data_IF_270971920688
#
_entry.id   IF_270971920688
#
_cell.length_a   1.000
_cell.length_b   1.000
_cell.length_c   1.000
_cell.angle_alpha   90.00
_cell.angle_beta   90.00
_cell.angle_gamma   90.00
#
_symmetry.space_group_name_H-M   'P 1'
#
loop_
_entity.id
_entity.type
_entity.pdbx_description
1 polymer ?
#
# COMPACT_ATOMS: atom_id res chain seq x y z
N UNK A 1 2.80 16.34 6.78
CA UNK A 1 3.21 16.52 7.76
C UNK A 1 4.00 15.93 8.04
N UNK A 2 4.91 16.08 8.87
CA UNK A 2 6.46 15.10 9.15
C UNK A 2 5.93 13.97 9.78
N UNK A 3 6.49 12.48 9.47
CA UNK A 3 6.58 11.02 10.09
C UNK A 3 6.72 11.42 11.68
N UNK A 4 5.60 10.75 11.80
CA UNK A 4 5.84 11.03 13.64
C UNK A 4 6.69 9.10 13.66
N UNK A 5 7.84 9.10 14.02
CA UNK A 5 8.66 7.89 14.38
C UNK A 5 8.60 7.21 15.88
N UNK A 6 9.09 6.03 15.88
CA UNK A 6 8.91 5.60 17.31
C UNK A 6 10.12 5.83 17.93
N UNK A 7 10.48 5.17 19.49
CA UNK A 7 11.54 5.08 20.07
C UNK A 7 13.39 5.10 19.77
N UNK A 8 12.84 3.96 18.71
CA UNK A 8 14.74 3.15 18.31
C UNK A 8 15.40 2.48 19.57
N UNK A 9 14.68 1.99 20.59
CA UNK A 9 15.48 1.52 22.19
C UNK A 9 16.38 0.56 21.39
N UNK A 10 16.36 -0.14 20.17
CA UNK A 10 17.50 -1.11 19.83
C UNK A 10 18.56 -0.15 19.01
N UNK A 11 18.31 0.97 18.55
CA UNK A 11 19.46 1.78 17.98
C UNK A 11 19.70 0.91 16.59
N UNK A 12 18.58 0.80 16.00
CA UNK A 12 18.23 0.40 14.73
C UNK A 12 18.14 1.43 13.40
N UNK A 13 18.23 2.96 13.80
CA UNK A 13 17.91 3.28 13.23
C UNK A 13 19.41 3.79 12.49
N UNK A 14 19.94 4.33 11.54
CA UNK A 14 20.70 4.48 10.84
C UNK A 14 20.97 5.16 9.73
N UNK A 15 22.06 6.02 9.04
CA UNK A 15 22.22 6.91 8.17
C UNK A 15 23.04 6.90 6.81
N UNK A 16 22.39 6.88 5.81
CA UNK A 16 22.68 6.78 4.60
C UNK A 16 23.14 7.94 4.08
N UNK A 17 24.66 8.13 3.49
CA UNK A 17 25.12 9.74 2.89
C UNK A 17 24.74 8.99 1.33
N UNK A 18 24.30 10.31 0.72
CA UNK A 18 23.90 10.09 -0.71
C UNK A 18 24.51 11.54 -1.43
N UNK A 19 25.81 11.68 -1.90
CA UNK A 19 26.51 12.76 -2.27
C UNK A 19 26.17 14.05 -1.37
N UNK A 20 25.76 14.93 -0.81
CA UNK A 20 25.51 15.83 0.28
C UNK A 20 23.65 15.60 1.02
N UNK A 21 23.59 14.77 0.47
CA UNK A 21 22.37 14.27 1.27
C UNK A 21 22.63 13.64 2.73
N UNK A 22 22.00 13.35 3.33
CA UNK A 22 21.97 12.61 4.72
C UNK A 22 20.38 12.18 4.54
N UNK A 23 19.80 10.72 4.91
CA UNK A 23 18.99 10.43 4.75
C UNK A 23 19.05 9.36 6.39
N UNK A 24 18.34 9.21 6.97
CA UNK A 24 17.81 8.19 7.94
C UNK A 24 17.03 7.13 7.66
N UNK A 25 17.57 5.87 7.78
CA UNK A 25 16.66 4.93 7.79
C UNK A 25 16.67 3.91 8.99
N UNK A 26 15.91 2.83 8.73
CA UNK A 26 15.35 1.73 9.70
C UNK A 26 16.14 0.29 9.54
N UNK A 27 17.25 0.09 9.78
CA UNK A 27 18.16 -1.44 9.57
C UNK A 27 17.53 -2.57 10.04
N UNK A 28 17.02 -3.44 9.32
CA UNK A 28 17.36 -4.53 9.77
C UNK A 28 18.47 -5.29 10.16
N UNK A 29 19.72 -5.41 9.05
CA UNK A 29 21.03 -5.42 9.75
C UNK A 29 21.43 -5.35 11.63
N UNK A 30 20.88 -4.01 11.51
CA UNK A 30 21.61 -3.26 12.41
C UNK A 30 20.23 -3.82 14.24
N UNK A 31 19.10 -4.33 13.24
CA UNK A 31 17.95 -4.94 14.75
C UNK A 31 18.98 -6.43 14.88
N UNK A 32 19.28 -7.06 13.68
CA UNK A 32 20.12 -8.10 13.73
C UNK A 32 21.47 -8.76 15.01
N UNK A 33 22.59 -7.08 14.76
CA UNK A 33 22.89 -6.94 15.67
C UNK A 33 23.05 -6.46 16.80
N UNK A 34 21.81 -5.76 16.96
CA UNK A 34 21.38 -5.65 17.99
C UNK A 34 20.75 -6.58 19.30
N UNK A 35 20.72 -7.42 18.52
CA UNK A 35 20.14 -9.07 18.84
C UNK A 35 18.52 -9.57 19.34
N UNK A 36 18.19 -8.47 18.32
CA UNK A 36 16.37 -8.90 18.13
C UNK A 36 16.07 -10.13 17.52
N UNK A 37 17.33 -10.97 17.05
CA UNK A 37 16.94 -12.11 16.25
C UNK A 37 17.36 -12.17 14.50
N UNK A 38 17.36 -13.56 14.55
CA UNK A 38 18.10 -13.44 12.63
C UNK A 38 17.12 -13.32 11.69
N UNK A 39 16.86 -12.26 11.18
CA UNK A 39 15.96 -12.12 9.95
C UNK A 39 16.55 -12.34 8.73
N UNK A 40 17.27 -12.67 8.29
CA UNK A 40 18.16 -13.23 6.83
C UNK A 40 17.15 -14.16 6.54
N UNK A 41 16.20 -15.14 6.91
CA UNK A 41 15.42 -15.91 5.82
C UNK A 41 14.26 -15.26 5.80
N UNK A 42 13.88 -13.93 6.18
CA UNK A 42 12.97 -13.40 5.89
C UNK A 42 12.22 -13.09 4.58
N UNK A 43 11.23 -13.28 3.94
CA UNK A 43 10.59 -12.65 2.70
C UNK A 43 11.00 -11.48 2.54
N UNK A 44 10.98 -10.68 1.54
CA UNK A 44 11.07 -9.52 1.10
C UNK A 44 9.44 -8.75 2.03
N UNK A 45 8.12 -9.37 1.63
CA UNK A 45 7.39 -8.33 1.92
C UNK A 45 7.42 -8.41 3.60
N UNK A 46 7.69 -9.48 3.94
CA UNK A 46 8.21 -9.51 5.58
C UNK A 46 9.13 -8.30 6.31
N UNK A 47 10.17 -8.26 5.38
CA UNK A 47 11.10 -7.38 5.14
C UNK A 47 10.62 -5.75 5.22
N UNK A 48 9.57 -5.72 4.23
CA UNK A 48 8.93 -4.43 4.53
C UNK A 48 7.67 -4.18 5.93
N UNK A 49 7.42 -5.23 6.31
CA UNK A 49 6.72 -4.87 7.51
C UNK A 49 7.43 -4.80 8.74
N UNK A 50 8.46 -5.72 9.01
CA UNK A 50 9.51 -5.27 10.02
C UNK A 50 10.37 -4.37 9.77
N UNK A 51 10.87 -3.19 8.80
CA UNK A 51 10.79 -2.11 8.83
C UNK A 51 10.08 -1.58 9.58
N UNK A 52 8.66 -1.31 9.26
CA UNK A 52 7.41 -1.01 9.52
C UNK A 52 7.60 -0.90 11.65
N UNK A 53 8.21 -2.05 12.08
CA UNK A 53 7.81 -2.74 13.65
C UNK A 53 9.10 -1.42 14.30
N UNK A 54 10.30 -1.70 13.14
CA UNK A 54 11.19 -1.03 13.50
C UNK A 54 11.01 0.60 13.78
N UNK A 55 10.26 1.44 12.94
CA UNK A 55 10.39 2.09 12.85
C UNK A 55 9.22 2.81 13.35
N UNK A 56 8.43 2.18 13.44
CA UNK A 56 7.09 2.58 14.90
C UNK A 56 7.46 2.16 16.67
N UNK A 57 8.15 1.35 16.68
CA UNK A 57 8.85 0.77 17.95
C UNK A 57 8.43 1.89 19.25
N UNK A 58 7.26 2.26 19.94
CA UNK A 58 6.99 2.74 20.91
C UNK A 58 6.67 2.65 22.63
N UNK A 59 6.75 1.40 22.34
CA UNK A 59 6.54 0.20 23.65
C UNK A 59 4.68 0.56 24.09
N UNK A 60 3.98 0.90 23.40
CA UNK A 60 2.74 1.00 23.40
C UNK A 60 1.67 0.01 22.53
N UNK A 61 2.23 0.54 21.02
CA UNK A 61 1.53 -0.11 20.10
C UNK A 61 2.56 -1.03 19.38
N UNK A 62 4.14 -0.63 18.99
CA UNK A 62 4.84 -1.41 18.58
C UNK A 62 5.79 -1.91 19.79
N UNK A 63 6.61 -3.29 20.48
CA UNK A 63 6.82 -3.73 21.51
C UNK A 63 7.93 -4.23 20.62
N UNK A 64 9.63 -4.32 21.49
CA UNK A 64 10.70 -4.63 21.45
C UNK A 64 10.00 -6.55 20.92
N UNK A 65 9.05 -6.66 21.89
CA UNK A 65 8.92 -8.60 21.42
C UNK A 65 7.89 -9.03 20.08
N UNK A 66 7.19 -7.48 19.84
CA UNK A 66 6.37 -7.71 18.55
C UNK A 66 7.98 -7.92 17.33
N UNK A 67 8.92 -6.91 17.17
CA UNK A 67 10.06 -7.12 16.16
C UNK A 67 10.83 -8.46 16.29
N UNK A 68 10.64 -9.25 17.72
CA UNK A 68 11.26 -10.31 17.87
C UNK A 68 10.56 -11.34 17.20
N UNK A 69 9.25 -11.24 17.31
CA UNK A 69 8.41 -12.12 16.80
C UNK A 69 8.48 -12.45 15.12
N UNK A 70 9.12 -11.57 14.37
CA UNK A 70 9.73 -12.01 13.09
C UNK A 70 10.78 -12.99 13.28
N UNK A 71 11.57 -12.72 13.90
CA UNK A 71 12.55 -14.01 14.15
C UNK A 71 12.07 -15.76 14.08
N UNK A 72 11.33 -15.20 15.44
CA UNK A 72 10.66 -17.00 15.81
C UNK A 72 10.01 -16.96 14.81
N UNK A 73 8.94 -16.62 13.53
CA UNK A 73 8.54 -16.63 12.19
C UNK A 73 9.50 -17.39 11.49
N UNK A 74 10.14 -16.91 11.52
CA UNK A 74 11.55 -17.59 10.93
C UNK A 74 11.82 -18.87 10.94
N UNK A 75 12.51 -18.92 12.57
CA UNK A 75 12.94 -19.75 12.98
C UNK A 75 11.23 -21.18 13.06
N UNK A 76 10.05 -20.91 13.34
CA UNK A 76 9.27 -21.54 13.28
C UNK A 76 8.89 -22.12 11.77
N UNK A 77 9.66 -21.85 10.55
CA UNK A 77 9.20 -22.40 9.22
C UNK A 77 8.04 -22.11 8.44
N UNK A 78 7.95 -20.30 9.22
CA UNK A 78 7.14 -19.56 8.77
C UNK A 78 5.47 -19.67 9.60
N UNK A 79 5.18 -20.13 10.54
CA UNK A 79 4.24 -20.28 11.51
C UNK A 79 4.62 -19.43 13.07
N UNK A 80 3.91 -17.94 13.43
CA UNK A 80 3.77 -17.55 14.26
C UNK A 80 2.72 -16.52 14.82
N UNK A 81 1.50 -17.09 15.62
CA UNK A 81 0.15 -15.94 15.30
C UNK A 81 0.39 -15.31 16.68
N UNK A 82 1.41 -14.32 16.16
CA UNK A 82 1.90 -13.68 16.98
C UNK A 82 0.87 -12.26 16.26
N UNK A 83 0.29 -11.19 16.60
CA UNK A 83 -0.56 -10.18 16.66
C UNK A 83 0.48 -8.64 16.30
N UNK A 84 0.23 -8.05 15.41
CA UNK A 84 1.13 -6.77 15.36
C UNK A 84 0.55 -5.68 14.67
N UNK A 85 0.89 -4.22 15.35
CA UNK A 85 -0.12 -3.16 15.03
C UNK A 85 0.66 -2.03 13.39
N UNK A 86 0.23 -2.74 12.66
CA UNK A 86 0.74 -2.19 11.28
C UNK A 86 0.33 -1.04 11.03
N UNK A 87 1.29 0.16 10.62
CA UNK A 87 1.02 1.34 9.79
C UNK A 87 1.45 1.37 8.82
N UNK A 88 1.00 1.58 7.37
CA UNK A 88 0.41 1.74 6.63
C UNK A 88 1.05 3.42 5.86
N UNK A 89 2.03 3.87 4.70
CA UNK A 89 2.53 4.71 4.45
C UNK A 89 1.70 5.83 4.22
N UNK A 90 0.52 5.94 3.54
CA UNK A 90 -0.76 6.00 2.61
C UNK A 90 -1.63 5.06 2.41
N UNK A 91 -3.18 5.65 2.61
CA UNK A 91 -4.22 5.29 2.05
C UNK A 91 -4.67 6.00 0.43
N UNK A 92 -5.41 4.70 -0.08
CA UNK A 92 -5.67 5.09 -1.48
C UNK A 92 -7.55 4.45 -1.49
N UNK A 93 -8.46 5.53 -1.97
CA UNK A 93 -9.92 5.38 -1.92
C UNK A 93 -10.33 5.56 -3.34
N UNK A 94 -11.40 5.09 -3.42
CA UNK A 94 -12.16 5.16 -5.07
C UNK A 94 -13.13 6.28 -4.92
N UNK A 95 -13.80 6.80 -5.53
CA UNK A 95 -15.32 7.35 -5.33
C UNK A 95 -16.32 7.10 -4.64
N UNK A 96 -16.58 5.53 -4.78
CA UNK A 96 -17.95 4.84 -4.29
C UNK A 96 -17.43 4.72 -2.36
N UNK A 97 -16.34 4.52 -2.15
CA UNK A 97 -15.75 4.52 -0.73
C UNK A 97 -14.92 5.56 -0.13
N UNK A 98 -14.84 6.88 -0.76
CA UNK A 98 -14.45 7.57 -0.55
C UNK A 98 -15.06 8.83 -0.10
N UNK A 99 -15.92 9.36 -1.25
CA UNK A 99 -17.36 9.65 -0.40
C UNK A 99 -18.20 9.28 1.09
N UNK A 100 -18.45 8.52 1.15
CA UNK A 100 -18.77 8.28 2.50
C UNK A 100 -17.57 8.36 3.48
N UNK A 101 -16.51 8.15 3.47
CA UNK A 101 -15.24 8.08 4.19
C UNK A 101 -15.04 9.55 4.26
N UNK A 102 -15.11 10.91 3.66
CA UNK A 102 -15.58 12.25 3.59
C UNK A 102 -16.27 12.77 4.71
N UNK A 103 -17.81 12.29 3.99
CA UNK A 103 -18.66 12.60 5.55
C UNK A 103 -18.71 12.11 6.38
N UNK A 104 -17.70 11.13 7.08
CA UNK A 104 -17.46 10.52 8.34
C UNK A 104 -16.87 11.19 8.64
N UNK A 105 -15.26 11.90 8.15
CA UNK A 105 -14.40 12.82 8.35
C UNK A 105 -15.59 14.19 8.89
N UNK A 106 -15.88 14.66 7.90
CA UNK A 106 -17.14 15.90 8.39
C UNK A 106 -18.50 15.69 9.64
N UNK A 107 -18.47 14.65 9.53
CA UNK A 107 -19.92 14.07 10.42
C UNK A 107 -18.42 14.36 11.87
N UNK A 108 -17.33 13.33 12.23
CA UNK A 108 -16.45 13.45 13.31
C UNK A 108 -15.81 14.67 13.53
N UNK A 109 -15.75 16.28 12.77
CA UNK A 109 -15.39 17.28 12.58
C UNK A 109 -16.48 17.88 13.72
N UNK A 110 -17.65 17.60 13.45
CA UNK A 110 -18.78 18.02 13.78
C UNK A 110 -19.38 17.67 15.50
N UNK A 111 -19.06 16.40 15.20
CA UNK A 111 -19.16 15.90 16.68
C UNK A 111 -18.46 16.57 17.70
N UNK A 112 -17.43 16.53 17.20
CA UNK A 112 -16.00 16.80 18.08
C UNK A 112 -16.16 18.37 18.52
N UNK A 113 -16.74 19.04 17.75
CA UNK A 113 -17.84 20.91 17.92
C UNK A 113 -18.51 20.59 18.74
N UNK A 114 -19.34 19.93 18.48
CA UNK A 114 -20.15 19.54 19.71
C UNK A 114 -19.93 19.25 21.16
N UNK A 115 -18.29 19.26 20.85
CA UNK A 115 -17.82 18.45 22.90
C UNK A 115 -16.80 19.69 23.06
N UNK A 116 -17.16 20.30 21.93
CA UNK A 116 -16.20 21.37 22.92
C UNK A 116 -14.54 21.50 22.53
N UNK A 117 -14.34 20.49 21.14
CA UNK A 117 -12.85 20.75 20.86
C UNK A 117 -12.90 21.22 19.33
N UNK A 118 -11.83 21.16 18.81
CA UNK A 118 -11.16 21.86 17.69
C UNK A 118 -11.55 21.20 16.27
N UNK A 119 -12.61 21.39 15.47
CA UNK A 119 -12.66 20.24 14.00
C UNK A 119 -11.14 20.37 13.27
N UNK A 120 -10.15 20.82 13.25
CA UNK A 120 -8.65 20.64 12.82
C UNK A 120 -8.25 19.95 13.18
N UNK A 121 -8.57 19.26 14.19
CA UNK A 121 -7.66 18.00 15.48
C UNK A 121 -8.35 16.46 14.19
N UNK A 122 -9.59 16.58 13.54
CA UNK A 122 -10.34 15.92 12.44
C UNK A 122 -9.31 15.94 11.15
N UNK A 123 -7.81 15.51 11.14
CA UNK A 123 -7.28 15.56 9.86
C UNK A 123 -6.58 14.22 9.81
N UNK A 124 -6.78 13.62 8.01
CA UNK A 124 -5.70 12.58 7.87
C UNK A 124 -4.37 13.22 8.23
N UNK A 125 -3.86 11.89 9.18
CA UNK A 125 -2.65 12.05 9.74
C UNK A 125 -1.32 11.30 8.46
N UNK A 126 -2.03 10.75 8.07
CA UNK A 126 -1.35 10.17 6.36
C UNK A 126 -1.40 10.72 5.27
N UNK A 127 -0.58 10.49 4.12
CA UNK A 127 -1.19 10.57 2.88
C UNK A 127 -2.24 10.04 2.25
N UNK A 128 -3.35 10.35 1.73
CA UNK A 128 -4.84 10.10 1.13
C UNK A 128 -5.16 10.74 0.02
N UNK A 129 -4.67 9.59 -0.83
CA UNK A 129 -5.22 10.09 -2.46
C UNK A 129 -6.28 9.00 -2.78
N UNK A 130 -7.53 9.98 -3.43
CA UNK A 130 -9.11 9.33 -3.89
C UNK A 130 -8.67 9.82 -5.52
N UNK A 131 -9.00 8.83 -6.18
CA UNK A 131 -8.87 8.98 -7.31
C UNK A 131 -10.81 8.43 -8.06
N UNK A 132 -11.23 9.78 -8.87
CA UNK A 132 -12.78 9.55 -9.32
C UNK A 132 -12.64 8.59 -10.28
N UNK A 133 -12.75 7.28 -10.34
CA UNK A 133 -12.48 6.48 -11.53
C UNK A 133 -14.03 5.28 -11.78
N UNK A 134 -15.15 5.26 -10.77
CA UNK A 134 -15.79 4.11 -10.96
C UNK A 134 -17.14 4.94 -10.66
N UNK A 135 -17.50 5.96 -11.72
CA UNK A 135 -18.33 7.24 -11.88
C UNK A 135 -18.44 6.67 -13.30
N UNK A 136 -17.73 7.44 -14.20
CA UNK A 136 -18.08 6.98 -16.24
C UNK A 136 -18.60 5.56 -16.31
N UNK A 137 -19.56 5.83 -17.35
CA UNK A 137 -20.56 5.03 -17.95
C UNK A 137 -20.52 4.71 -19.12
N UNK A 138 -20.43 3.85 -20.26
CA UNK A 138 -20.43 3.67 -21.49
C UNK A 138 -21.63 4.17 -22.28
N UNK A 139 -21.81 5.21 -21.93
CA UNK A 139 -23.27 5.77 -22.35
C UNK A 139 -22.93 5.76 -24.64
N UNK A 140 -22.06 6.13 -24.67
CA UNK A 140 -21.81 6.28 -26.32
C UNK A 140 -20.40 4.82 -26.57
N UNK A 141 -20.29 4.66 -27.59
CA UNK A 141 -19.24 3.79 -28.23
C UNK A 141 -18.90 3.63 -29.65
N UNK A 142 -18.29 3.38 -29.75
CA UNK A 142 -17.34 2.83 -31.34
C UNK A 142 -17.39 4.42 -32.38
N UNK A 143 -17.45 5.90 -31.65
CA UNK A 143 -17.36 6.71 -32.72
C UNK A 143 -16.35 7.29 -31.46
N UNK A 144 -15.75 8.68 -32.41
CA UNK A 144 -14.83 9.61 -32.05
C UNK A 144 -15.15 10.21 -31.03
N UNK A 145 -16.92 10.84 -31.04
CA UNK A 145 -17.27 11.83 -29.96
C UNK A 145 -17.78 11.14 -28.85
N UNK A 146 -17.68 9.62 -28.46
CA UNK A 146 -18.39 8.81 -27.52
C UNK A 146 -17.51 9.25 -26.37
N UNK A 147 -15.95 9.79 -26.52
CA UNK A 147 -15.39 9.80 -24.87
C UNK A 147 -15.95 11.19 -24.18
N UNK A 148 -16.10 12.24 -24.84
CA UNK A 148 -16.01 13.38 -24.61
C UNK A 148 -18.02 13.33 -23.93
N UNK A 149 -18.67 12.32 -24.84
CA UNK A 149 -20.22 12.31 -24.69
C UNK A 149 -20.30 11.20 -23.50
N UNK A 150 -19.29 10.74 -22.60
CA UNK A 150 -19.42 9.86 -21.60
C UNK A 150 -18.94 10.74 -20.24
N UNK A 151 -17.68 11.41 -20.92
CA UNK A 151 -16.77 12.28 -19.48
C UNK A 151 -18.49 13.57 -18.97
N UNK A 152 -19.25 14.31 -20.11
CA UNK A 152 -20.10 14.97 -19.92
C UNK A 152 -21.37 14.53 -19.34
N UNK A 153 -21.75 13.29 -19.69
CA UNK A 153 -22.76 12.62 -18.99
C UNK A 153 -22.23 12.26 -17.45
N UNK A 154 -21.11 11.93 -17.19
CA UNK A 154 -20.88 11.54 -15.76
C UNK A 154 -20.81 12.61 -15.25
N UNK A 155 -20.47 13.55 -15.20
CA UNK A 155 -20.12 15.52 -14.53
C UNK A 155 -22.13 15.78 -14.47
N UNK A 156 -22.76 15.41 -15.33
CA UNK A 156 -24.15 15.42 -14.86
C UNK A 156 -24.68 14.82 -14.17
N UNK A 157 -24.21 13.45 -14.09
CA UNK A 157 -24.91 12.83 -12.97
C UNK A 157 -24.40 13.25 -11.81
N UNK A 158 -22.68 13.48 -11.45
CA UNK A 158 -22.23 12.98 -10.34
C UNK A 158 -21.91 14.56 -9.69
N UNK A 159 -22.29 15.72 -10.44
CA UNK A 159 -22.11 16.96 -10.27
C UNK A 159 -21.81 17.23 -8.40
N UNK A 160 -22.92 17.05 -7.60
CA UNK A 160 -22.98 17.04 -6.49
C UNK A 160 -21.67 16.12 -5.55
N UNK A 161 -21.54 14.90 -5.63
CA UNK A 161 -20.48 13.92 -5.36
C UNK A 161 -18.97 14.53 -5.55
N UNK A 162 -19.04 15.10 -6.96
CA UNK A 162 -17.63 15.55 -7.19
C UNK A 162 -17.15 17.32 -6.58
N UNK A 163 -18.49 17.82 -5.92
CA UNK A 163 -18.40 19.23 -5.47
C UNK A 163 -17.99 19.07 -4.15
N UNK A 164 -18.47 17.83 -3.36
CA UNK A 164 -18.22 17.54 -2.20
C UNK A 164 -17.10 16.82 -1.86
N UNK A 165 -16.65 16.08 -2.81
CA UNK A 165 -14.81 15.70 -3.00
C UNK A 165 -13.92 17.19 -2.78
N UNK A 166 -14.41 17.40 -3.79
CA UNK A 166 -13.28 18.65 -4.64
C UNK A 166 -13.28 20.08 -2.93
N UNK A 167 -14.56 20.26 -2.20
CA UNK A 167 -14.41 20.79 -0.90
C UNK A 167 -13.84 19.99 0.03
N UNK A 168 -13.78 18.50 0.14
CA UNK A 168 -12.69 17.49 0.92
C UNK A 168 -11.03 18.14 0.81
N UNK A 169 -11.09 17.64 -0.49
CA UNK A 169 -9.85 18.48 -0.70
C UNK A 169 -9.26 19.55 0.01
N UNK A 170 -10.13 20.84 0.07
CA UNK A 170 -9.31 21.48 0.39
C UNK A 170 -9.34 22.31 1.73
N UNK A 171 -10.98 21.45 2.49
CA UNK A 171 -11.01 21.19 3.69
C UNK A 171 -10.13 20.26 4.50
N UNK A 172 -9.43 19.15 4.36
CA UNK A 172 -8.64 18.36 4.82
C UNK A 172 -6.85 18.80 3.89
N UNK A 173 -5.69 18.64 4.88
CA UNK A 173 -4.40 18.69 5.12
C UNK A 173 -4.16 16.69 4.35
N UNK A 174 -3.15 16.68 3.72
CA UNK A 174 -2.54 15.15 3.11
C UNK A 174 -3.63 14.85 2.50
N UNK A 175 -4.85 15.19 1.91
CA UNK A 175 -6.00 14.88 1.38
C UNK A 175 -5.98 15.52 0.11
N UNK A 176 -5.77 14.66 -1.35
CA UNK A 176 -5.38 14.69 -2.49
C UNK A 176 -6.58 14.12 -3.53
N UNK A 177 -7.30 14.59 -4.31
CA UNK A 177 -8.64 13.93 -5.11
C UNK A 177 -7.57 14.16 -6.91
N UNK A 178 -7.67 12.73 -7.22
CA UNK A 178 -7.38 12.99 -8.67
C UNK A 178 -8.88 12.99 -9.44
N UNK A 179 -8.74 13.94 -10.27
CA UNK A 179 -10.12 14.25 -11.09
C UNK A 179 -10.50 13.14 -12.20
N UNK A 180 -11.62 13.29 -12.52
CA UNK A 180 -12.46 11.72 -13.09
C UNK A 180 -11.64 12.21 -14.99
N UNK A 181 -11.46 10.96 -15.63
CA UNK A 181 -10.94 10.84 -16.63
C UNK A 181 -9.49 10.66 -17.18
N UNK A 182 -9.01 10.81 -15.60
CA UNK A 182 -7.56 10.83 -15.35
C UNK A 182 -6.88 9.30 -15.62
N UNK A 183 -7.63 8.38 -15.35
CA UNK A 183 -7.46 7.39 -15.21
C UNK A 183 -8.33 6.16 -14.43
N UNK A 184 -7.80 4.96 -14.27
CA UNK A 184 -8.46 4.25 -13.15
C UNK A 184 -7.11 4.23 -12.04
N UNK A 185 -8.02 3.78 -10.77
CA UNK A 185 -7.56 3.96 -9.34
C UNK A 185 -6.14 3.41 -9.15
N UNK A 186 -6.27 2.29 -9.49
CA UNK A 186 -5.02 1.12 -9.48
C UNK A 186 -3.72 1.41 -10.66
N UNK A 187 -4.28 1.95 -11.74
CA UNK A 187 -3.15 2.31 -12.79
C UNK A 187 -2.32 3.73 -12.37
N UNK A 188 -3.60 4.81 -11.64
CA UNK A 188 -2.58 5.46 -11.74
C UNK A 188 -1.99 6.13 -9.98
N UNK A 189 -2.46 5.13 -9.37
CA UNK A 189 -1.57 4.53 -8.17
C UNK A 189 -0.01 3.83 -8.50
N UNK A 190 -0.12 3.18 -9.62
CA UNK A 190 0.70 2.09 -10.23
C UNK A 190 1.97 3.09 -10.83
N UNK A 191 1.15 4.24 -11.92
CA UNK A 191 1.94 5.00 -12.65
C UNK A 191 2.41 6.74 -11.90
N UNK A 192 1.95 6.88 -10.69
CA UNK A 192 1.73 7.76 -10.53
C UNK A 192 2.25 8.34 -9.08
N UNK A 193 1.07 7.48 -8.37
CA UNK A 193 1.35 7.81 -6.90
C UNK A 193 2.05 6.74 -6.09
N UNK A 194 2.49 5.75 -6.67
CA UNK A 194 3.52 5.11 -6.01
C UNK A 194 4.68 5.79 -6.39
N UNK A 195 5.96 5.34 -5.10
CA UNK A 195 7.52 5.84 -4.94
C UNK A 195 8.43 4.74 -4.54
N UNK A 196 7.79 3.58 -4.40
CA UNK A 196 8.48 2.22 -4.19
C UNK A 196 9.34 2.64 -2.25
N UNK A 197 9.81 3.58 -2.58
CA UNK A 197 10.87 4.23 -1.14
C UNK A 197 10.06 5.58 -0.74
N UNK A 198 9.20 6.32 -0.31
CA UNK A 198 8.89 7.23 0.54
C UNK A 198 10.09 8.14 1.51
N UNK A 199 10.38 9.93 1.14
CA UNK A 199 10.91 10.09 2.59
C UNK A 199 10.10 10.96 2.94
N UNK A 200 10.25 11.05 3.89
CA UNK A 200 9.30 12.06 4.88
C UNK A 200 10.39 12.91 6.37
N UNK A 201 10.38 14.35 6.54
CA UNK A 201 10.99 14.44 7.75
C UNK A 201 10.12 14.01 9.09
N UNK A 202 11.13 13.41 9.85
CA UNK A 202 10.71 12.79 11.10
C UNK A 202 10.32 14.01 12.43
N UNK A 203 9.39 14.08 13.47
CA UNK A 203 9.27 15.06 14.40
C UNK A 203 10.49 15.65 14.75
N UNK A 204 11.99 15.74 14.25
CA UNK A 204 12.88 16.39 14.96
C UNK A 204 13.97 16.95 13.56
N UNK A 205 12.84 16.83 12.48
CA UNK A 205 13.11 17.26 11.04
C UNK A 205 14.49 17.08 10.17
N UNK A 206 14.64 15.60 10.85
CA UNK A 206 15.04 14.79 9.85
C UNK A 206 14.49 14.46 9.31
N UNK A 207 15.37 14.31 7.80
CA UNK A 207 14.67 13.45 6.49
C UNK A 207 14.81 11.64 6.66
N UNK A 208 13.73 11.13 6.56
CA UNK A 208 13.66 9.45 6.60
C UNK A 208 13.05 8.79 5.92
N UNK A 209 13.66 7.66 4.51
CA UNK A 209 13.55 7.06 4.19
C UNK A 209 13.12 5.99 4.73
N UNK A 210 11.78 5.55 4.06
CA UNK A 210 10.82 4.22 4.33
C UNK A 210 10.04 3.30 3.16
N UNK A 211 9.97 2.35 3.25
CA UNK A 211 8.98 1.59 2.30
C UNK A 211 7.90 2.33 1.58
N UNK A 212 7.15 2.36 0.57
CA UNK A 212 6.07 2.66 0.04
C UNK A 212 5.18 1.57 0.56
N UNK A 213 4.08 1.42 1.53
CA UNK A 213 2.79 0.63 1.98
C UNK A 213 1.54 1.56 1.93
N UNK A 214 0.30 0.77 1.38
CA UNK A 214 -0.92 1.31 1.40
C UNK A 214 -1.66 -0.03 1.94
N UNK A 215 -2.92 0.56 2.66
CA UNK A 215 -3.85 0.06 2.27
C UNK A 215 -5.01 0.74 1.46
N UNK A 216 -5.92 0.31 0.71
CA UNK A 216 -7.05 0.72 0.32
C UNK A 216 -8.41 0.48 -0.14
N UNK A 217 -9.21 1.37 -0.09
CA UNK A 217 -10.69 0.30 -0.29
C UNK A 217 -11.40 0.19 -1.42
N UNK A 218 -10.60 -0.33 -2.17
CA UNK A 218 -10.66 -1.25 -3.16
C UNK A 218 -9.85 -2.96 -3.05
N UNK A 219 -10.29 -3.86 -3.43
CA UNK A 219 -9.55 -4.77 -3.23
C UNK A 219 -8.51 -5.34 -4.52
N UNK A 220 -8.47 -4.31 -5.50
CA UNK A 220 -7.49 -4.39 -6.31
C UNK A 220 -6.46 -3.59 -6.38
N UNK A 221 -6.60 -2.63 -5.15
CA UNK A 221 -5.10 -2.07 -4.28
C UNK A 221 -3.95 -3.03 -4.85
N UNK A 222 -3.72 -4.13 -4.17
CA UNK A 222 -2.96 -5.28 -4.48
C UNK A 222 -2.01 -5.02 -5.83
N UNK A 223 -2.48 -4.48 -7.32
CA UNK A 223 -1.63 -4.44 -8.17
C UNK A 223 0.08 -3.68 -7.83
N UNK A 224 -0.59 -3.06 -7.00
CA UNK A 224 0.96 -1.95 -6.87
C UNK A 224 2.16 -2.88 -6.09
N UNK A 225 1.42 -4.10 -6.09
CA UNK A 225 2.90 -4.77 -5.45
C UNK A 225 3.49 -5.29 -6.61
N UNK A 226 3.36 -5.52 -7.50
CA UNK A 226 4.08 -5.60 -8.95
C UNK A 226 5.24 -4.60 -9.12
N UNK A 227 5.35 -3.26 -8.38
CA UNK A 227 6.15 -2.12 -8.18
C UNK A 227 6.73 -2.38 -6.79
N UNK A 228 7.04 -3.39 -6.06
CA UNK A 228 7.25 -3.41 -4.44
C UNK A 228 6.65 -2.91 -3.70
N UNK A 229 6.01 -2.10 -3.84
CA UNK A 229 5.02 -1.63 -2.75
C UNK A 229 3.84 -2.27 -2.00
N UNK A 230 4.04 -2.61 -0.84
CA UNK A 230 3.21 -3.39 -0.27
C UNK A 230 2.24 -2.63 -0.01
N UNK A 231 0.92 -3.50 -0.28
CA UNK A 231 -0.46 -3.07 -0.28
C UNK A 231 -1.58 -3.78 -0.42
N UNK A 232 -2.86 -3.42 -0.01
CA UNK A 232 -3.89 -4.44 -0.21
C UNK A 232 -5.54 -3.78 -0.13
N UNK A 233 -6.52 -4.48 -0.38
CA UNK A 233 -8.30 -4.37 -0.06
C UNK A 233 -8.42 -4.01 1.25
N UNK A 234 -8.62 -3.16 2.10
CA UNK A 234 -9.51 -3.42 3.21
C UNK A 234 -10.69 -2.59 2.93
N UNK A 235 -11.74 -2.69 4.03
CA UNK A 235 -13.02 -2.28 4.23
C UNK A 235 -12.66 -0.32 4.36
N UNK A 236 -13.86 -0.02 4.04
CA UNK A 236 -13.68 1.65 4.67
C UNK A 236 -13.32 2.13 6.11
N UNK A 237 -14.05 1.38 7.18
CA UNK A 237 -13.62 1.57 8.35
C UNK A 237 -11.98 1.48 8.73
N UNK A 238 -11.49 0.44 8.17
CA UNK A 238 -10.16 0.47 8.42
C UNK A 238 -9.47 1.04 7.69
N UNK A 239 -9.70 1.42 6.38
CA UNK A 239 -9.47 2.79 5.68
C UNK A 239 -9.23 3.97 6.50
N UNK A 240 -10.21 4.68 6.96
CA UNK A 240 -10.78 5.94 8.28
C UNK A 240 -9.90 5.40 9.32
N UNK A 241 -10.05 4.51 10.10
CA UNK A 241 -8.77 4.00 10.99
C UNK A 241 -7.46 4.42 10.96
N UNK A 242 -6.74 3.92 9.82
CA UNK A 242 -5.59 4.15 8.93
C UNK A 242 -5.75 5.85 8.54
N UNK A 243 -6.24 6.61 8.04
CA UNK A 243 -5.86 7.34 7.85
C UNK A 243 -6.17 8.65 9.19
N UNK A 244 -6.53 7.76 10.22
CA UNK A 244 -6.69 9.16 11.42
C UNK A 244 -5.18 8.36 12.71
N UNK A 245 -4.19 7.50 11.67
CA UNK A 245 -3.22 6.93 12.34
C UNK A 245 -3.42 5.80 13.48
N UNK A 246 -4.47 5.42 13.11
CA UNK A 246 -4.46 3.99 13.72
C UNK A 246 -4.02 3.01 13.22
N UNK A 247 -3.20 2.23 14.23
CA UNK A 247 -2.25 0.74 13.21
C UNK A 247 -3.47 0.14 12.99
N UNK A 248 -3.43 -1.04 11.65
CA UNK A 248 -4.01 -1.97 11.28
C UNK A 248 -3.84 -3.13 12.04
N UNK A 249 -4.60 -3.69 12.77
CA UNK A 249 -3.94 -5.01 13.47
C UNK A 249 -4.20 -6.24 12.48
N UNK A 250 -3.06 -7.11 12.47
CA UNK A 250 -3.00 -8.25 11.78
C UNK A 250 -2.31 -9.29 12.46
N UNK A 251 -2.25 -10.46 12.25
CA UNK A 251 -1.62 -11.83 12.68
C UNK A 251 -0.14 -11.28 11.28
N UNK A 252 0.95 -11.92 11.87
CA UNK A 252 2.25 -11.90 10.64
C UNK A 252 1.83 -12.99 9.61
N UNK A 253 1.58 -13.02 8.78
CA UNK A 253 1.39 -13.27 7.64
C UNK A 253 1.90 -14.62 7.20
N UNK A 254 1.70 -16.15 7.03
CA UNK A 254 2.06 -16.81 6.50
C UNK A 254 2.43 -16.16 4.48
N UNK A 255 3.84 -16.47 4.13
CA UNK A 255 4.31 -16.27 2.72
C UNK A 255 4.50 -17.50 2.26
N UNK A 256 3.81 -17.79 0.79
CA UNK A 256 4.29 -18.27 0.19
C UNK A 256 5.06 -18.04 -1.23
N UNK A 257 5.98 -18.61 -0.87
CA UNK A 257 7.16 -18.85 -2.47
C UNK A 257 6.33 -19.16 -3.34
N UNK A 258 6.02 -18.24 -4.74
CA UNK A 258 6.01 -18.33 -6.07
C UNK A 258 7.44 -18.93 -7.14
N UNK A 259 7.69 -19.60 -7.42
CA UNK A 259 8.32 -19.79 -8.17
C UNK A 259 7.85 -19.47 -9.48
N UNK A 260 8.62 -18.29 -10.54
CA UNK A 260 8.43 -18.47 -11.89
C UNK A 260 10.08 -19.28 -12.60
N UNK A 261 9.87 -19.95 -13.43
CA UNK A 261 11.28 -20.46 -13.87
C UNK A 261 10.41 -20.34 -15.45
N UNK A 262 11.67 -20.57 -16.43
CA UNK A 262 11.83 -20.43 -18.00
C UNK A 262 11.23 -19.31 -18.50
N UNK A 263 10.45 -19.04 -19.66
CA UNK A 263 10.42 -18.36 -20.53
C UNK A 263 8.75 -18.22 -21.27
N UNK A 264 8.06 -17.49 -21.62
CA UNK A 264 6.89 -17.25 -21.98
C UNK A 264 7.09 -18.17 -23.04
N UNK A 265 5.71 -19.07 -23.70
CA UNK A 265 5.80 -19.97 -24.92
C UNK A 265 5.42 -18.90 -26.24
N UNK A 266 6.29 -18.74 -27.16
CA UNK A 266 5.82 -17.30 -28.48
C UNK A 266 4.03 -17.90 -28.54
N UNK A 267 3.29 -16.85 -28.71
CA UNK A 267 2.12 -16.26 -28.86
C UNK A 267 1.24 -16.50 -27.82
N UNK A 268 1.95 -16.44 -26.58
CA UNK A 268 1.35 -16.85 -25.04
C UNK A 268 1.16 -15.09 -24.83
N UNK A 269 0.17 -14.52 -23.70
CA UNK A 269 0.19 -13.37 -23.09
C UNK A 269 0.07 -13.37 -21.67
N UNK A 270 0.39 -11.79 -21.32
CA UNK A 270 0.07 -11.80 -19.88
C UNK A 270 -1.35 -12.40 -19.33
N UNK A 271 -1.92 -11.76 -20.29
CA UNK A 271 -3.18 -12.83 -19.38
C UNK A 271 -3.28 -14.04 -19.36
N UNK A 272 -2.65 -14.78 -20.11
CA UNK A 272 -2.45 -16.64 -20.34
C UNK A 272 -2.08 -17.12 -19.06
N UNK A 273 -0.46 -16.14 -18.69
CA UNK A 273 0.50 -16.42 -18.12
C UNK A 273 -0.37 -15.61 -16.52
N UNK A 274 -1.29 -14.74 -16.01
CA UNK A 274 -1.65 -14.62 -14.84
C UNK A 274 -3.40 -15.83 -14.77
N UNK A 275 -4.02 -15.41 -15.34
CA UNK A 275 -4.92 -16.67 -15.06
C UNK A 275 -4.13 -18.21 -15.39
N UNK A 276 -3.13 -18.66 -15.42
CA UNK A 276 -2.22 -19.74 -14.82
C UNK A 276 -1.88 -19.60 -13.42
N UNK A 277 -1.51 -18.40 -13.49
CA UNK A 277 -1.03 -18.02 -11.66
C UNK A 277 -2.24 -18.23 -11.11
N UNK A 278 -3.38 -17.48 -11.30
CA UNK A 278 -4.43 -17.88 -10.45
C UNK A 278 -5.08 -19.21 -10.35
N UNK A 279 -5.10 -19.94 -11.20
CA UNK A 279 -5.44 -21.24 -11.32
C UNK A 279 -4.96 -22.15 -10.07
N UNK A 280 -3.45 -21.68 -10.47
CA UNK A 280 -2.11 -22.39 -9.54
C UNK A 280 -2.48 -22.33 -8.20
N UNK A 281 -2.67 -21.12 -7.93
CA UNK A 281 -2.93 -20.03 -6.59
C UNK A 281 -3.79 -20.71 -5.27
N UNK A 282 -5.66 -20.67 -6.52
CA UNK A 282 -6.85 -21.25 -5.76
C UNK A 282 -6.23 -22.79 -5.72
N UNK A 283 -5.43 -23.46 -6.30
CA UNK A 283 -5.63 -25.04 -6.16
C UNK A 283 -4.67 -24.86 -4.73
N UNK A 284 -3.93 -24.29 -4.88
CA UNK A 284 -2.84 -24.56 -3.67
C UNK A 284 -3.47 -23.78 -2.00
N UNK A 285 -4.40 -22.74 -2.22
CA UNK A 285 -5.42 -22.35 -0.79
C UNK A 285 -4.38 -21.58 -0.18
N UNK A 286 -4.74 -20.24 -0.60
CA UNK A 286 -3.74 -19.64 0.03
C UNK A 286 -4.85 -17.79 0.53
N UNK A 287 -5.64 -18.49 1.15
CA UNK A 287 -6.72 -17.29 1.73
C UNK A 287 -5.71 -16.51 2.64
N UNK A 288 -5.99 -15.49 2.95
CA UNK A 288 -5.37 -14.68 4.22
C UNK A 288 -4.25 -15.12 4.25
N UNK A 289 -3.26 -15.21 3.23
CA UNK A 289 -1.42 -15.32 3.11
C UNK A 289 -0.66 -14.50 1.86
N UNK A 290 -0.11 -14.15 2.69
CA UNK A 290 0.97 -13.35 1.42
C UNK A 290 1.70 -14.72 0.10
N UNK A 291 1.41 -13.97 -0.82
CA UNK A 291 2.53 -14.42 -2.22
C UNK A 291 3.84 -14.01 -2.52
N UNK A 292 5.00 -14.37 -2.31
CA UNK A 292 5.94 -13.57 -2.89
C UNK A 292 6.57 -14.31 -4.45
N UNK A 293 6.62 -13.40 -5.26
CA UNK A 293 7.33 -14.09 -6.42
C UNK A 293 8.63 -14.15 -6.52
N UNK A 294 9.08 -15.14 -7.00
CA UNK A 294 10.80 -15.39 -6.86
C UNK A 294 11.21 -16.37 -8.39
N UNK A 295 12.38 -16.36 -8.20
CA UNK A 295 12.74 -17.35 -9.49
C UNK A 295 12.99 -16.55 -10.97
N UNK A 296 14.11 -17.20 -11.28
CA UNK A 296 14.87 -16.58 -13.01
C UNK A 296 13.98 -15.85 -13.67
N UNK A 297 12.43 -16.74 -13.78
CA UNK A 297 11.54 -15.67 -14.49
C UNK A 297 11.41 -14.21 -14.33
N UNK A 298 11.48 -14.07 -13.25
CA UNK A 298 11.34 -12.58 -13.21
C UNK A 298 12.15 -11.95 -13.75
N UNK A 299 13.59 -12.04 -14.20
CA UNK A 299 14.27 -11.07 -14.93
C UNK A 299 13.71 -11.10 -16.38
N UNK A 300 12.48 -11.29 -17.08
CA UNK A 300 12.04 -11.25 -17.99
C UNK A 300 10.48 -10.52 -17.96
N UNK A 301 9.81 -10.77 -17.23
CA UNK A 301 8.95 -10.56 -16.59
C UNK A 301 8.62 -8.65 -16.57
N UNK A 302 8.09 -8.27 -17.85
CA UNK A 302 8.16 -6.84 -17.67
C UNK A 302 7.35 -6.39 -16.74
N UNK A 303 7.29 -5.22 -15.97
CA UNK A 303 5.89 -4.86 -14.56
C UNK A 303 5.04 -4.78 -15.15
N UNK A 304 4.62 -4.34 -16.54
CA UNK A 304 2.61 -4.57 -16.13
C UNK A 304 2.15 -5.93 -16.03
N UNK A 305 2.87 -6.87 -16.44
CA UNK A 305 2.77 -8.36 -16.44
C UNK A 305 2.80 -8.69 -14.41
N UNK A 306 4.05 -8.43 -14.01
CA UNK A 306 4.42 -8.27 -12.40
C UNK A 306 2.62 -7.62 -11.60
N UNK A 307 2.29 -6.57 -12.54
CA UNK A 307 0.91 -5.90 -11.71
C UNK A 307 -0.16 -6.32 -11.93
N UNK A 308 0.03 -6.73 -13.49
CA UNK A 308 -1.23 -8.03 -13.84
C UNK A 308 -1.50 -8.73 -12.54
N UNK A 309 -0.90 -9.77 -12.68
CA UNK A 309 -0.47 -10.33 -11.18
C UNK A 309 -0.75 -10.12 -9.78
N UNK A 310 -0.08 -9.30 -9.75
CA UNK A 310 -0.27 -8.50 -8.09
C UNK A 310 -2.01 -8.19 -8.07
N UNK A 311 -2.25 -7.62 -9.03
CA UNK A 311 -3.83 -7.31 -9.35
C UNK A 311 -4.86 -8.59 -8.88
N UNK A 312 -4.78 -9.65 -9.58
CA UNK A 312 -5.55 -10.46 -9.45
C UNK A 312 -5.52 -11.33 -8.09
N UNK A 313 -4.76 -10.97 -7.25
CA UNK A 313 -4.41 -11.22 -5.56
C UNK A 313 -6.05 -11.49 -4.99
N UNK A 314 -7.08 -10.81 -4.86
CA UNK A 314 -8.13 -10.92 -4.85
C UNK A 314 -8.76 -12.09 -5.02
N UNK A 315 -8.93 -12.81 -6.52
CA UNK A 315 -9.18 -14.01 -7.14
C UNK A 315 -8.44 -15.35 -6.91
N UNK A 316 -7.43 -15.28 -6.29
CA UNK A 316 -6.67 -16.01 -5.88
C UNK A 316 -7.26 -16.59 -4.04
N UNK A 317 -7.14 -15.27 -3.87
CA UNK A 317 -7.41 -15.19 -1.94
C UNK A 317 -6.34 -14.79 -1.44
N UNK A 318 -5.39 -14.17 -1.86
CA UNK A 318 -4.20 -14.05 -1.50
C UNK A 318 -4.61 -12.35 -0.85
N UNK A 319 -4.03 -12.08 0.47
CA UNK A 319 -3.91 -10.53 1.15
C UNK A 319 -3.10 -9.97 -0.10
N UNK A 320 -1.97 -10.28 -0.31
CA UNK A 320 -1.25 -9.49 -1.47
C UNK A 320 -0.45 -10.54 -2.06
N UNK A 321 0.13 -10.45 -3.62
CA UNK A 321 1.13 -10.91 -4.83
C UNK A 321 2.37 -9.61 -5.44
N UNK A 322 3.04 -10.44 -4.30
CA UNK A 322 4.27 -9.50 -3.72
C UNK A 322 6.14 -9.57 -4.47
N UNK A 323 6.12 -8.88 -5.47
CA UNK A 323 7.60 -8.60 -5.98
C UNK A 323 8.47 -7.68 -5.69
N UNK A 324 9.56 -8.53 -5.22
CA UNK A 324 10.52 -7.73 -4.93
C UNK A 324 11.06 -6.65 -5.61
N UNK A 325 11.82 -5.31 -4.78
CA UNK A 325 12.35 -4.48 -6.25
C UNK A 325 13.82 -5.02 -7.11
N UNK A 326 13.83 -5.22 -8.22
CA UNK A 326 14.94 -5.81 -8.71
C UNK A 326 14.75 -4.82 -10.03
N UNK A 327 15.84 -5.06 -10.97
CA UNK A 327 15.99 -3.91 -11.72
C UNK A 327 15.52 -3.85 -13.15
N UNK A 328 14.02 -4.93 -12.84
CA UNK A 328 13.23 -4.07 -13.95
C UNK A 328 11.97 -3.11 -13.16
N UNK A 329 11.76 -3.17 -11.85
CA UNK A 329 11.39 -1.96 -11.14
C UNK A 329 11.95 -0.31 -11.24
N UNK A 330 13.25 -0.75 -10.37
CA UNK A 330 14.15 0.15 -10.84
C UNK A 330 14.26 1.00 -12.52
N UNK A 331 14.12 0.06 -13.64
CA UNK A 331 13.93 0.73 -14.71
C UNK A 331 12.63 1.15 -15.21
N UNK A 332 11.34 0.92 -14.66
CA UNK A 332 10.16 1.01 -14.60
C UNK A 332 10.02 2.53 -14.06
N UNK A 333 10.83 3.21 -13.19
CA UNK A 333 10.79 3.84 -11.65
C UNK A 333 11.32 4.88 -13.03
N UNK A 334 12.00 4.97 -13.86
CA UNK A 334 12.70 5.66 -14.13
C UNK A 334 11.91 6.31 -15.51
#
# INVERSE_FOLDING_TARGET
MPITVGHDTAKTRKTLTVGDQSIAYYSIPAATEAGLGDFSKLPAALKVVLENMLRFEDDKTVTVDDIKAFAEWGAKGGKNPREIAYRPARVLLQDFTGVPAVVDLAAMRDALVSLGGDAEQINPLNPVDLVIDHSVMIDEFGNPRAFQMNVDREYERNMERYTFLKWGQNAFNNFRVVPPGTGICHQVNLEYLSQTVWTDKDQDGVEVAYPDTLVGTDSHTTMVNGAAVLGWGVGGIEAEAAMLGQPISMLIPEVIGFELTGSMMEGTTGTDLVLKVVELLRAKGVVGKFVEFYGEGLNRLPLADRATIGNMAPEYGATCGFFPIDGETLRYLR
#
